data_IF_950023784013
#
_entry.id   IF_950023784013
#
_cell.length_a   1.000
_cell.length_b   1.000
_cell.length_c   1.000
_cell.angle_alpha   90.00
_cell.angle_beta   90.00
_cell.angle_gamma   90.00
#
_symmetry.space_group_name_H-M   'P 1'
#
loop_
_entity.id
_entity.type
_entity.pdbx_description
1 polymer ?
#
# COMPACT_ATOMS: atom_id res chain seq x y z
N UNK A 1 -40.57 12.92 -10.85
CA UNK A 1 -39.14 13.94 -10.75
C UNK A 1 -39.40 14.37 -9.40
N UNK A 2 -38.53 13.98 -8.38
CA UNK A 2 -38.26 14.56 -7.09
C UNK A 2 -36.87 15.33 -7.45
N UNK A 3 -37.04 16.64 -6.73
CA UNK A 3 -36.03 17.35 -7.25
C UNK A 3 -35.21 17.32 -6.29
N UNK A 4 -33.85 17.30 -7.29
CA UNK A 4 -32.36 17.30 -6.75
C UNK A 4 -31.88 18.45 -6.09
N UNK A 5 -31.48 18.06 -4.48
CA UNK A 5 -31.56 19.47 -3.78
C UNK A 5 -29.77 19.80 -3.95
N UNK A 6 -29.62 20.77 -4.54
CA UNK A 6 -28.47 21.03 -5.55
C UNK A 6 -27.55 22.20 -4.32
N UNK A 7 -27.75 22.18 -3.20
CA UNK A 7 -27.27 23.06 -2.25
C UNK A 7 -26.58 22.55 -1.04
N UNK A 8 -25.50 21.14 -1.27
CA UNK A 8 -24.42 21.29 0.16
C UNK A 8 -23.59 21.31 -0.44
N UNK A 9 -23.03 23.07 0.10
CA UNK A 9 -21.87 23.71 0.31
C UNK A 9 -21.65 22.80 1.29
N UNK A 10 -20.50 22.08 1.22
CA UNK A 10 -19.28 21.70 2.32
C UNK A 10 -18.77 22.88 3.22
N UNK A 11 -19.00 23.62 4.46
CA UNK A 11 -18.73 24.55 5.19
C UNK A 11 -16.97 24.28 4.96
N UNK A 12 -16.39 25.30 4.50
CA UNK A 12 -15.01 25.43 4.53
C UNK A 12 -14.41 24.91 6.26
N UNK A 13 -15.01 25.28 6.67
CA UNK A 13 -14.55 24.78 8.64
C UNK A 13 -14.83 23.76 8.46
N UNK A 14 -15.53 22.50 7.96
CA UNK A 14 -15.79 21.17 8.09
C UNK A 14 -14.69 20.42 6.83
N UNK A 15 -13.90 21.20 5.73
CA UNK A 15 -13.12 20.95 4.68
C UNK A 15 -11.67 20.84 5.53
N UNK A 16 -11.54 22.25 6.81
CA UNK A 16 -10.10 22.57 7.16
C UNK A 16 -10.15 21.09 8.80
N UNK A 17 -11.24 20.94 8.80
CA UNK A 17 -11.42 20.07 9.80
C UNK A 17 -11.18 18.93 9.99
N UNK A 18 -11.64 18.09 8.73
CA UNK A 18 -10.97 17.05 7.91
C UNK A 18 -9.67 16.73 7.90
N UNK A 19 -9.24 17.96 7.38
CA UNK A 19 -7.32 18.39 6.65
C UNK A 19 -6.78 17.92 8.12
N UNK A 20 -7.31 19.11 9.42
CA UNK A 20 -6.58 19.05 10.56
C UNK A 20 -6.39 17.70 11.32
N UNK A 21 -7.58 16.93 11.01
CA UNK A 21 -7.87 15.09 11.49
C UNK A 21 -6.91 14.45 11.06
N UNK A 22 -6.82 14.36 9.03
CA UNK A 22 -5.75 13.55 8.86
C UNK A 22 -4.03 13.67 8.64
N UNK A 23 -3.85 15.13 9.32
CA UNK A 23 -2.37 15.06 9.29
C UNK A 23 -2.02 14.43 11.07
N UNK A 24 -3.41 15.08 11.73
CA UNK A 24 -3.17 14.53 13.50
C UNK A 24 -2.81 13.27 13.04
N UNK A 25 -3.64 11.94 12.22
CA UNK A 25 -3.88 10.58 12.51
C UNK A 25 -2.18 10.28 11.94
N UNK A 26 -1.79 10.94 10.95
CA UNK A 26 -0.72 10.69 10.34
C UNK A 26 0.51 10.46 10.96
N UNK A 27 1.00 12.10 11.74
CA UNK A 27 1.66 12.71 12.98
C UNK A 27 1.93 11.68 14.01
N UNK A 28 0.30 10.59 14.45
CA UNK A 28 0.62 9.80 15.45
C UNK A 28 1.35 8.64 14.77
N UNK A 29 0.47 7.61 13.56
CA UNK A 29 1.28 7.06 13.17
C UNK A 29 2.59 7.13 12.72
N UNK A 30 3.47 8.19 12.48
CA UNK A 30 4.31 8.43 12.28
C UNK A 30 5.42 8.42 13.75
N UNK A 31 4.56 9.31 14.52
CA UNK A 31 5.18 9.04 15.91
C UNK A 31 5.29 7.35 16.50
N UNK A 32 4.63 6.38 16.14
CA UNK A 32 4.18 5.19 17.00
C UNK A 32 5.39 4.91 15.80
N UNK A 33 5.75 4.27 14.87
CA UNK A 33 6.54 4.22 14.13
C UNK A 33 8.18 4.27 14.05
N UNK A 34 8.23 5.82 14.61
CA UNK A 34 9.71 6.13 15.07
C UNK A 34 10.03 5.63 16.35
N UNK A 35 9.11 5.50 17.84
CA UNK A 35 9.44 5.16 18.61
C UNK A 35 9.34 3.61 18.52
N UNK A 36 8.62 3.21 17.47
CA UNK A 36 9.11 1.33 16.98
C UNK A 36 10.68 1.23 16.81
N UNK A 37 10.82 2.07 15.64
CA UNK A 37 12.28 2.21 15.45
C UNK A 37 13.52 2.43 16.39
N UNK A 38 13.41 2.87 17.42
CA UNK A 38 14.21 3.05 18.66
C UNK A 38 13.66 1.82 20.07
N UNK A 39 12.82 1.39 20.06
CA UNK A 39 12.40 0.36 20.94
C UNK A 39 12.98 -0.86 20.78
N UNK A 40 11.89 -1.27 19.00
CA UNK A 40 12.39 -2.47 19.48
C UNK A 40 13.58 -2.86 18.71
N UNK A 41 14.68 -2.46 18.63
CA UNK A 41 16.17 -3.10 18.62
C UNK A 41 16.39 -3.24 19.85
N UNK A 42 16.28 -2.59 20.75
CA UNK A 42 16.75 -3.04 22.18
C UNK A 42 15.87 -4.08 23.05
N UNK A 43 14.71 -4.25 22.84
CA UNK A 43 13.29 -5.20 23.06
C UNK A 43 13.88 -6.15 22.94
N UNK A 44 13.71 -6.73 21.38
CA UNK A 44 13.72 -7.95 20.86
C UNK A 44 14.87 -8.70 20.68
N UNK A 45 15.18 -9.84 20.36
CA UNK A 45 16.21 -10.70 19.99
C UNK A 45 16.56 -10.84 18.64
N UNK A 46 17.78 -11.04 18.15
CA UNK A 46 18.22 -11.01 16.88
C UNK A 46 17.26 -12.12 16.24
N UNK A 47 16.66 -13.27 16.29
CA UNK A 47 15.70 -13.53 16.13
C UNK A 47 14.07 -13.24 15.81
N UNK A 48 13.79 -12.48 16.30
CA UNK A 48 12.87 -11.70 16.38
C UNK A 48 13.06 -10.53 15.85
N UNK A 49 13.91 -9.82 15.54
CA UNK A 49 14.17 -8.64 14.81
C UNK A 49 14.47 -9.42 13.42
N UNK A 50 14.88 -10.09 12.67
CA UNK A 50 15.22 -10.92 11.72
C UNK A 50 13.38 -10.64 11.43
N UNK A 51 12.49 -11.25 12.31
CA UNK A 51 11.20 -11.74 11.80
C UNK A 51 10.16 -10.22 11.32
N UNK A 52 11.28 -9.32 12.34
CA UNK A 52 10.29 -8.33 12.17
C UNK A 52 10.80 -7.38 11.09
N UNK A 53 11.98 -7.63 10.45
CA UNK A 53 12.53 -6.73 9.13
C UNK A 53 11.66 -7.47 7.94
N UNK A 54 10.93 -8.87 7.97
CA UNK A 54 10.53 -9.40 6.87
C UNK A 54 8.93 -8.35 6.73
N UNK A 55 8.28 -8.17 8.07
CA UNK A 55 6.96 -7.95 8.34
C UNK A 55 6.97 -6.39 7.77
N UNK A 56 8.14 -5.41 7.68
CA UNK A 56 8.42 -3.94 7.57
C UNK A 56 8.39 -4.09 6.22
N UNK A 57 9.35 -5.08 5.57
CA UNK A 57 9.47 -5.07 4.11
C UNK A 57 8.42 -5.40 3.03
N UNK A 58 7.60 -6.75 3.79
CA UNK A 58 5.93 -7.00 3.00
C UNK A 58 5.32 -5.58 3.52
N UNK A 59 5.32 -4.97 4.52
CA UNK A 59 4.46 -3.60 4.73
C UNK A 59 4.59 -2.74 3.61
N UNK A 60 5.60 -2.53 3.00
CA UNK A 60 6.46 -1.78 2.13
C UNK A 60 5.45 -2.12 0.40
N UNK A 61 5.65 -3.68 0.68
CA UNK A 61 4.99 -3.62 -0.37
C UNK A 61 3.48 -3.92 -0.77
N UNK A 62 2.92 -4.29 0.20
CA UNK A 62 1.21 -3.80 0.45
C UNK A 62 0.92 -2.19 0.45
N UNK A 63 1.37 -1.27 1.00
CA UNK A 63 1.69 0.08 0.65
C UNK A 63 1.99 0.53 -0.43
N UNK A 64 2.79 -0.11 -1.24
CA UNK A 64 2.93 0.24 -3.07
C UNK A 64 1.13 -0.18 -3.59
N UNK A 65 0.75 -1.47 -3.44
CA UNK A 65 -0.48 -1.78 -3.79
C UNK A 65 -1.53 -1.30 -2.92
N UNK A 66 -1.80 -0.65 -1.77
CA UNK A 66 -2.72 0.37 -1.29
C UNK A 66 -2.52 1.39 -1.59
N UNK A 67 -1.52 2.11 -2.10
CA UNK A 67 -1.38 3.50 -2.80
C UNK A 67 -1.90 3.39 -4.37
N UNK A 68 -1.85 2.35 -5.33
CA UNK A 68 -1.74 2.32 -6.79
C UNK A 68 -3.02 1.82 -7.03
N UNK A 69 -4.10 1.35 -6.12
CA UNK A 69 -5.41 0.69 -5.70
C UNK A 69 -5.96 1.31 -5.46
N UNK A 70 -5.71 1.36 -3.66
CA UNK A 70 -6.67 2.61 -2.92
C UNK A 70 -6.79 3.95 -3.38
N UNK A 71 -5.94 4.58 -3.48
CA UNK A 71 -5.95 5.86 -4.15
C UNK A 71 -5.81 6.08 -5.62
N UNK A 72 -5.06 5.33 -6.40
CA UNK A 72 -5.04 5.59 -8.07
C UNK A 72 -6.49 4.89 -8.95
N UNK A 73 -7.29 4.09 -8.05
CA UNK A 73 -8.09 3.21 -8.50
C UNK A 73 -7.55 2.31 -9.31
N UNK A 74 -6.30 2.09 -9.80
CA UNK A 74 -5.65 1.17 -10.33
C UNK A 74 -6.18 -0.53 -10.13
N UNK A 75 -6.65 -1.31 -10.18
CA UNK A 75 -6.74 -3.00 -10.00
C UNK A 75 -5.30 -3.02 -10.88
N UNK A 76 -3.87 -3.43 -10.10
CA UNK A 76 -2.77 -3.94 -10.46
C UNK A 76 -3.27 -5.70 -9.70
N UNK A 77 -2.85 -6.73 -10.62
CA UNK A 77 -2.40 -8.22 -10.27
C UNK A 77 -1.15 -8.08 -9.83
N UNK A 78 -0.41 -7.31 -10.75
CA UNK A 78 1.46 -7.58 -10.63
C UNK A 78 2.24 -6.48 -10.23
N UNK A 79 1.98 -6.24 -8.90
CA UNK A 79 2.40 -5.77 -7.77
C UNK A 79 3.92 -6.72 -7.58
N UNK A 80 3.59 -7.83 -7.29
CA UNK A 80 4.73 -8.99 -7.19
C UNK A 80 6.23 -8.90 -8.55
N UNK A 81 5.50 -8.47 -9.78
CA UNK A 81 6.38 -8.17 -10.94
C UNK A 81 7.44 -7.23 -10.40
N UNK A 82 7.31 -6.09 -9.85
CA UNK A 82 7.98 -4.82 -9.79
C UNK A 82 8.21 -5.39 -8.66
N UNK A 83 8.03 -6.06 -7.99
CA UNK A 83 9.21 -6.71 -6.41
C UNK A 83 10.29 -7.76 -6.76
N UNK A 84 9.77 -8.70 -7.92
CA UNK A 84 10.64 -9.69 -8.39
C UNK A 84 11.64 -8.89 -8.86
N UNK A 85 11.15 -7.90 -9.76
CA UNK A 85 12.97 -7.19 -10.53
C UNK A 85 13.15 -6.08 -9.60
N UNK A 86 13.11 -5.87 -8.64
CA UNK A 86 13.68 -5.15 -7.89
C UNK A 86 14.75 -6.09 -6.88
N UNK A 87 13.95 -6.95 -6.65
CA UNK A 87 14.83 -7.79 -5.78
C UNK A 87 15.66 -8.70 -7.20
N UNK A 88 16.07 -9.32 -7.86
CA UNK A 88 16.65 -9.93 -9.39
C UNK A 88 17.53 -8.97 -9.85
N UNK A 89 17.10 -7.27 -10.06
CA UNK A 89 17.93 -6.11 -10.49
C UNK A 89 19.25 -6.19 -9.11
N UNK A 90 18.67 -6.36 -7.65
CA UNK A 90 19.66 -5.91 -6.81
C UNK A 90 20.72 -7.21 -6.74
N UNK A 91 20.20 -8.76 -6.84
CA UNK A 91 20.94 -9.51 -6.69
C UNK A 91 21.97 -9.58 -8.21
N UNK A 92 21.33 -9.46 -9.28
CA UNK A 92 22.63 -9.45 -10.35
C UNK A 92 23.43 -8.24 -10.39
N UNK A 93 23.16 -7.25 -10.17
CA UNK A 93 23.87 -5.76 -10.44
C UNK A 93 24.94 -5.94 -8.39
N UNK A 94 24.02 -6.37 -7.61
CA UNK A 94 25.47 -6.43 -6.43
C UNK A 94 26.73 -7.09 -6.72
N UNK A 95 26.16 -8.78 -7.23
CA UNK A 95 27.24 -9.52 -7.38
C UNK A 95 27.91 -9.02 -8.93
N UNK A 96 27.78 -8.32 -9.73
CA UNK A 96 28.92 -7.79 -10.55
C UNK A 96 29.55 -6.63 -10.11
N UNK A 97 29.02 -5.64 -9.58
CA UNK A 97 29.78 -4.48 -8.56
C UNK A 97 30.13 -4.40 -7.54
N UNK A 98 30.19 -5.65 -6.67
CA UNK A 98 30.50 -5.65 -5.16
C UNK A 98 30.43 -4.61 -4.21
N UNK A 99 30.10 -3.40 -4.52
CA UNK A 99 29.38 -2.17 -3.49
C UNK A 99 27.98 -2.16 -3.78
N UNK A 100 26.97 -2.53 -2.97
CA UNK A 100 25.31 -2.12 -3.03
C UNK A 100 24.25 -1.01 -3.57
N UNK A 101 25.49 0.20 -3.28
CA UNK A 101 24.79 1.36 -3.31
C UNK A 101 24.14 1.72 -4.47
N UNK A 102 25.09 1.26 -5.89
CA UNK A 102 24.11 1.73 -6.92
C UNK A 102 23.42 0.51 -7.09
N UNK A 103 23.58 -1.24 -6.92
CA UNK A 103 22.43 -1.97 -7.14
C UNK A 103 20.97 -1.93 -6.32
N UNK A 104 20.96 -0.84 -5.75
CA UNK A 104 20.16 -0.32 -4.14
C UNK A 104 19.53 0.87 -5.23
N UNK A 105 19.74 1.49 -5.93
CA UNK A 105 19.47 2.87 -6.49
C UNK A 105 18.58 1.86 -7.75
N UNK A 106 19.51 1.02 -8.47
CA UNK A 106 19.17 0.09 -10.11
C UNK A 106 17.61 -0.75 -9.51
N UNK A 107 17.51 -0.87 -8.34
CA UNK A 107 17.24 -2.30 -7.98
C UNK A 107 15.06 -1.15 -7.66
N UNK A 108 15.28 -0.03 -7.65
CA UNK A 108 13.99 1.00 -7.37
C UNK A 108 13.73 1.66 -9.14
N UNK A 109 14.78 1.97 -9.37
CA UNK A 109 14.74 2.63 -10.86
C UNK A 109 14.41 1.84 -12.32
N UNK A 110 14.37 0.25 -11.84
CA UNK A 110 14.39 -0.30 -13.19
C UNK A 110 12.98 -0.83 -13.22
N UNK A 111 12.29 -1.45 -12.24
CA UNK A 111 11.25 -1.80 -11.51
C UNK A 111 10.24 -0.46 -12.08
N UNK A 112 10.50 0.57 -11.84
CA UNK A 112 10.02 2.04 -12.29
C UNK A 112 10.05 2.37 -13.77
N UNK A 113 10.97 2.17 -14.29
CA UNK A 113 10.99 2.63 -15.68
C UNK A 113 10.41 1.38 -16.63
N UNK A 114 10.70 0.15 -16.04
CA UNK A 114 9.77 -1.51 -16.67
C UNK A 114 8.10 -0.70 -16.30
N UNK A 115 7.84 -0.15 -15.48
CA UNK A 115 6.58 0.20 -15.35
C UNK A 115 6.11 0.97 -15.98
N UNK A 116 6.89 2.00 -16.31
CA UNK A 116 6.63 3.66 -17.31
C UNK A 116 6.35 2.54 -18.41
N UNK A 117 7.34 2.24 -19.05
CA UNK A 117 6.54 1.25 -20.54
C UNK A 117 5.48 0.76 -20.90
N UNK A 118 5.30 -0.23 -19.77
CA UNK A 118 3.99 -1.30 -19.40
C UNK A 118 2.92 -0.03 -19.16
N UNK A 119 3.22 0.90 -18.37
CA UNK A 119 1.63 1.75 -18.25
C UNK A 119 1.67 2.69 -19.26
N UNK A 120 2.23 3.12 -20.14
CA UNK A 120 2.65 4.07 -21.41
C UNK A 120 1.65 3.08 -22.08
N UNK A 121 1.70 1.95 -22.44
CA UNK A 121 1.24 1.17 -23.40
C UNK A 121 -0.58 0.63 -23.15
N UNK A 122 -0.88 0.37 -21.34
CA UNK A 122 -1.97 0.14 -20.59
C UNK A 122 -2.50 1.57 -20.86
N UNK A 123 -2.42 2.45 -20.76
CA UNK A 123 -2.99 4.11 -20.35
C UNK A 123 -3.11 4.33 -21.47
N UNK A 124 -1.93 4.60 -22.61
CA UNK A 124 -2.30 5.31 -23.73
C UNK A 124 -2.77 4.58 -25.31
N UNK A 125 -2.94 2.94 -24.35
CA UNK A 125 -3.91 2.34 -25.64
C UNK A 125 -5.26 1.67 -24.96
N UNK A 126 -5.98 2.66 -24.35
CA UNK A 126 -7.56 3.19 -23.65
C UNK A 126 -8.17 1.93 -23.39
N UNK A 127 -7.10 1.06 -22.39
CA UNK A 127 -7.60 -0.13 -22.11
C UNK A 127 -9.12 -0.07 -20.87
N UNK A 128 -9.45 -1.12 -20.61
CA UNK A 128 -10.25 -1.05 -19.04
C UNK A 128 -9.46 -1.42 -18.40
N UNK A 129 -10.28 -0.82 -17.46
CA UNK A 129 -9.45 -1.39 -16.03
C UNK A 129 -9.63 -2.88 -15.18
N UNK A 130 -10.60 -3.69 -16.04
CA UNK A 130 -10.61 -4.96 -16.28
C UNK A 130 -9.48 -5.39 -16.80
N UNK A 131 -8.95 -5.35 -18.04
CA UNK A 131 -7.75 -5.70 -18.86
C UNK A 131 -6.34 -5.24 -18.35
N UNK A 132 -6.08 -4.49 -17.45
CA UNK A 132 -5.18 -3.83 -16.54
C UNK A 132 -4.98 -5.08 -15.51
N UNK A 133 -5.60 -5.19 -14.47
CA UNK A 133 -5.55 -6.41 -14.14
C UNK A 133 -5.14 -8.04 -14.79
N UNK A 134 -5.37 -8.06 -15.62
CA UNK A 134 -5.35 -9.37 -16.71
C UNK A 134 -4.11 -9.40 -17.02
N UNK A 135 -3.56 -7.91 -17.84
CA UNK A 135 -2.41 -7.90 -18.26
C UNK A 135 -0.86 -7.67 -17.53
N UNK A 136 -1.34 -7.28 -16.39
CA UNK A 136 -0.18 -7.13 -14.82
C UNK A 136 -0.12 -8.28 -14.56
N UNK A 137 -1.13 -9.40 -14.65
CA UNK A 137 -1.03 -10.53 -13.90
C UNK A 137 -0.09 -11.42 -14.99
N UNK A 138 -0.68 -11.73 -16.53
CA UNK A 138 -0.02 -11.93 -17.71
C UNK A 138 1.29 -11.71 -17.54
N UNK A 139 1.64 -10.36 -17.26
CA UNK A 139 3.28 -9.61 -16.93
C UNK A 139 4.01 -10.86 -16.30
N UNK A 140 3.22 -10.57 -14.97
CA UNK A 140 4.24 -11.27 -13.66
C UNK A 140 3.93 -12.82 -14.61
N UNK A 141 3.30 -13.27 -14.51
CA UNK A 141 3.52 -14.88 -15.40
C UNK A 141 4.55 -15.74 -16.53
N UNK A 142 4.71 -13.87 -17.30
CA UNK A 142 5.93 -14.19 -18.02
C UNK A 142 7.48 -13.93 -17.52
N UNK A 143 7.33 -12.85 -16.59
CA UNK A 143 8.47 -12.72 -15.91
C UNK A 143 8.71 -13.97 -15.32
N UNK A 144 7.76 -14.59 -14.36
CA UNK A 144 7.97 -15.98 -13.61
C UNK A 144 8.62 -16.90 -14.79
N UNK A 145 7.93 -17.71 -15.73
CA UNK A 145 8.44 -18.53 -16.61
C UNK A 145 9.94 -18.08 -17.09
N UNK A 146 9.93 -16.68 -17.65
CA UNK A 146 11.15 -15.94 -18.32
C UNK A 146 12.47 -16.88 -17.03
N UNK A 147 12.15 -15.70 -16.21
CA UNK A 147 13.48 -16.44 -15.02
C UNK A 147 13.21 -17.50 -14.32
N UNK A 148 12.48 -18.59 -14.37
CA UNK A 148 12.66 -20.04 -13.97
C UNK A 148 12.81 -20.38 -15.23
N UNK A 149 13.33 -20.46 -16.59
CA UNK A 149 13.55 -21.10 -17.47
C UNK A 149 15.14 -21.05 -17.31
N UNK A 150 15.66 -19.85 -17.22
CA UNK A 150 17.36 -19.34 -16.90
C UNK A 150 18.28 -20.35 -16.30
N UNK A 151 17.42 -21.85 -16.28
CA UNK A 151 18.93 -22.95 -15.50
C UNK A 151 19.68 -23.32 -16.49
N UNK A 152 20.86 -23.11 -16.02
CA UNK A 152 22.19 -23.37 -16.36
C UNK A 152 23.28 -22.60 -16.44
N UNK A 153 24.35 -23.09 -16.62
CA UNK A 153 25.77 -21.97 -16.26
C UNK A 153 25.92 -20.94 -17.70
N UNK A 154 25.18 -21.24 -18.57
CA UNK A 154 25.34 -20.61 -19.94
C UNK A 154 24.22 -19.21 -19.53
N UNK A 155 23.30 -19.21 -18.56
CA UNK A 155 22.24 -18.11 -18.09
C UNK A 155 23.12 -17.25 -16.92
N UNK A 156 23.85 -16.33 -17.97
CA UNK A 156 24.48 -15.33 -16.81
C UNK A 156 24.52 -14.03 -17.50
N UNK A 157 24.27 -13.14 -16.24
CA UNK A 157 24.44 -11.66 -16.68
C UNK A 157 25.74 -11.25 -15.94
N UNK A 158 26.52 -11.11 -16.66
CA UNK A 158 28.32 -10.62 -16.14
C UNK A 158 28.64 -11.99 -15.54
N UNK A 159 28.97 -11.43 -14.61
CA UNK A 159 29.35 -12.43 -13.13
C UNK A 159 28.24 -13.66 -12.49
N UNK A 160 27.29 -12.82 -12.39
CA UNK A 160 25.74 -13.23 -11.85
C UNK A 160 25.18 -14.59 -12.52
N UNK A 161 25.28 -15.59 -11.94
CA UNK A 161 24.16 -16.60 -12.56
C UNK A 161 22.72 -16.47 -12.10
N UNK A 162 22.05 -16.51 -13.03
CA UNK A 162 20.35 -16.73 -12.69
C UNK A 162 19.94 -17.53 -12.17
N UNK A 163 20.60 -18.68 -12.49
CA UNK A 163 19.99 -20.25 -11.46
C UNK A 163 18.65 -20.59 -11.76
N UNK A 164 17.62 -20.04 -12.44
CA UNK A 164 16.98 -20.44 -12.76
C UNK A 164 15.49 -20.62 -11.80
N UNK A 165 15.24 -22.27 -11.77
CA UNK A 165 14.14 -22.52 -10.43
C UNK A 165 15.13 -22.69 -9.35
N UNK A 166 16.28 -22.68 -9.36
CA UNK A 166 17.18 -23.05 -8.03
C UNK A 166 17.03 -20.79 -7.17
N UNK A 167 17.07 -20.16 -8.43
CA UNK A 167 17.47 -18.65 -7.99
C UNK A 167 18.95 -18.30 -7.76
N UNK A 168 19.07 -16.95 -7.21
CA UNK A 168 20.35 -16.57 -6.54
C UNK A 168 20.59 -16.65 -5.21
N UNK A 169 21.81 -17.46 -4.73
CA UNK A 169 22.01 -17.74 -3.67
C UNK A 169 23.01 -16.75 -3.12
N UNK A 170 23.51 -16.85 -1.84
CA UNK A 170 24.38 -15.49 -1.16
C UNK A 170 24.74 -14.93 -1.95
N UNK A 171 23.20 -14.19 -1.86
CA UNK A 171 23.47 -11.93 -2.14
C UNK A 171 24.08 -11.51 -1.29
N UNK A 172 24.85 -11.00 -1.73
CA UNK A 172 25.95 -9.95 -0.79
C UNK A 172 24.64 -8.98 -0.14
N UNK A 173 24.67 -8.73 1.35
CA UNK A 173 24.25 -8.03 1.62
C UNK A 173 24.39 -6.76 1.76
N UNK A 174 23.63 -5.73 1.95
CA UNK A 174 23.91 -4.21 1.74
C UNK A 174 25.05 -3.42 2.75
N UNK A 175 25.86 -2.96 2.35
CA UNK A 175 27.12 -2.08 2.72
C UNK A 175 26.61 -1.02 3.04
N UNK A 176 27.34 -0.34 3.87
CA UNK A 176 27.57 1.25 4.26
C UNK A 176 27.80 2.03 2.64
N UNK A 177 27.53 3.00 2.25
CA UNK A 177 27.64 3.72 1.14
C UNK A 177 28.97 4.33 1.11
N UNK A 178 29.59 3.45 -0.38
CA UNK A 178 31.30 4.07 -0.22
C UNK A 178 32.44 2.91 0.55
N UNK A 179 31.71 2.38 1.49
CA UNK A 179 33.40 1.67 2.13
C UNK A 179 32.60 -0.18 2.23
N UNK A 180 32.81 -1.28 1.06
CA UNK A 180 32.32 -2.16 0.71
C UNK A 180 32.44 -3.27 2.19
N UNK A 181 33.19 -2.89 2.97
CA UNK A 181 34.23 -4.09 4.06
C UNK A 181 32.88 -3.72 5.80
N UNK A 182 32.38 -2.47 5.51
CA UNK A 182 30.90 -2.34 6.13
C UNK A 182 30.06 -3.12 6.23
N UNK A 183 29.19 -3.92 6.37
CA UNK A 183 28.25 -4.97 5.80
C UNK A 183 27.20 -4.78 7.36
N UNK A 184 26.08 -3.90 6.39
CA UNK A 184 24.72 -3.86 7.49
C UNK A 184 24.66 -5.58 8.11
N UNK A 185 24.40 -5.23 9.29
CA UNK A 185 23.79 -6.41 9.91
C UNK A 185 22.72 -6.55 10.23
N UNK A 186 22.26 -7.65 10.84
CA UNK A 186 20.26 -7.31 11.02
C UNK A 186 20.09 -6.24 11.72
N UNK A 187 20.65 -5.73 12.80
CA UNK A 187 20.11 -4.58 13.74
C UNK A 187 19.59 -3.58 12.51
N UNK A 188 21.04 -3.43 11.89
CA UNK A 188 20.75 -2.22 10.79
C UNK A 188 19.93 -2.26 9.51
N UNK A 189 19.48 -3.32 9.17
CA UNK A 189 18.88 -3.82 8.35
C UNK A 189 17.13 -3.78 8.55
N UNK A 190 16.97 -3.86 9.59
CA UNK A 190 16.03 -3.75 10.24
C UNK A 190 15.27 -2.05 10.65
N UNK A 191 16.52 -1.72 11.19
CA UNK A 191 16.29 0.06 11.17
C UNK A 191 16.16 0.82 9.88
N UNK A 192 16.89 0.21 8.78
CA UNK A 192 16.90 0.52 7.17
C UNK A 192 15.33 0.13 6.51
N UNK A 193 14.90 -0.87 6.73
CA UNK A 193 13.47 -1.18 6.37
C UNK A 193 12.35 -0.51 7.16
N UNK A 194 12.11 -0.53 7.97
CA UNK A 194 11.53 0.36 9.36
C UNK A 194 11.23 1.80 8.62
N UNK A 195 12.70 2.79 8.73
CA UNK A 195 12.87 3.15 8.01
C UNK A 195 12.56 4.00 6.57
N UNK A 196 12.52 3.14 6.00
CA UNK A 196 12.43 2.94 4.51
C UNK A 196 10.63 2.73 4.64
N UNK A 197 10.00 2.01 4.93
CA UNK A 197 8.81 1.64 5.89
C UNK A 197 7.97 3.65 5.87
N UNK A 198 8.51 3.79 7.07
CA UNK A 198 8.16 5.52 7.79
C UNK A 198 8.43 6.07 6.23
N UNK A 199 9.34 6.42 5.93
CA UNK A 199 9.98 7.47 4.46
C UNK A 199 8.78 7.23 3.32
N UNK A 200 8.37 5.86 2.88
CA UNK A 200 7.09 5.81 1.89
C UNK A 200 5.94 6.43 2.35
N UNK A 201 5.86 6.07 3.85
CA UNK A 201 4.31 6.19 4.09
C UNK A 201 4.61 7.88 4.10
N UNK A 202 5.42 8.80 4.84
CA UNK A 202 5.36 9.96 4.80
C UNK A 202 5.52 10.63 3.21
N UNK A 203 6.18 9.90 2.27
CA UNK A 203 5.96 10.12 1.21
C UNK A 203 4.90 10.60 0.75
N UNK A 204 4.66 9.54 0.95
CA UNK A 204 3.31 9.01 0.05
C UNK A 204 1.82 10.07 0.59
N UNK A 205 2.20 10.19 2.16
CA UNK A 205 1.11 10.94 2.71
C UNK A 205 1.86 12.34 2.34
N UNK A 206 2.71 12.93 1.81
CA UNK A 206 2.95 14.30 1.34
C UNK A 206 2.56 14.31 0.01
N UNK A 207 2.81 13.13 -1.18
CA UNK A 207 2.09 13.55 -2.26
C UNK A 207 0.77 14.02 -2.64
N UNK A 208 0.16 12.99 -1.74
CA UNK A 208 -1.33 13.09 -1.39
C UNK A 208 -1.77 14.42 -0.75
N UNK A 209 -1.23 15.11 -0.28
CA UNK A 209 -1.52 16.25 0.08
C UNK A 209 -1.03 17.49 -0.85
N UNK A 210 -0.70 17.42 -1.83
CA UNK A 210 -0.24 18.00 -3.18
C UNK A 210 -1.55 18.05 -3.58
N UNK A 211 -1.16 19.00 -4.84
CA UNK A 211 -2.10 18.64 -6.27
C UNK A 211 -2.24 17.66 -6.68
N UNK A 212 -0.98 17.18 -7.07
CA UNK A 212 -0.86 16.16 -7.89
C UNK A 212 -1.63 15.10 -7.16
N UNK A 213 -1.70 14.64 -5.81
CA UNK A 213 -2.37 13.62 -4.91
C UNK A 213 -3.55 13.81 -4.72
N UNK A 214 -4.46 15.27 -5.18
CA UNK A 214 -5.66 15.68 -5.21
C UNK A 214 -6.34 14.93 -6.83
N UNK A 215 -5.27 15.29 -7.35
CA UNK A 215 -6.09 14.47 -8.84
C UNK A 215 -6.02 13.65 -9.22
N UNK A 216 -5.14 12.91 -8.94
CA UNK A 216 -5.02 11.01 -8.52
C UNK A 216 -6.33 10.89 -8.07
N UNK A 217 -6.73 10.92 -6.79
CA UNK A 217 -7.71 10.66 -6.26
C UNK A 217 -9.07 11.15 -7.00
N UNK A 218 -8.97 12.56 -7.56
CA UNK A 218 -10.53 12.96 -8.39
C UNK A 218 -10.60 11.90 -9.70
N UNK A 219 -9.18 11.38 -10.38
CA UNK A 219 -8.97 10.45 -11.60
C UNK A 219 -10.12 9.17 -11.15
N UNK A 220 -9.63 8.77 -9.98
CA UNK A 220 -10.18 7.12 -8.75
C UNK A 220 -12.23 7.87 -9.42
N UNK A 221 -12.21 8.87 -8.58
CA UNK A 221 -13.63 8.98 -8.64
C UNK A 221 -14.58 9.19 -9.43
N UNK A 222 -14.09 10.22 -10.49
CA UNK A 222 -15.05 10.34 -11.74
C UNK A 222 -13.90 10.94 -12.58
N UNK A 223 -12.98 9.78 -13.70
CA UNK A 223 -12.55 9.99 -14.74
C UNK A 223 -12.64 11.61 -16.07
N UNK A 224 -14.12 11.37 -16.17
CA UNK A 224 -15.12 11.99 -16.93
C UNK A 224 -14.95 13.49 -16.67
N UNK A 225 -15.39 13.86 -15.63
CA UNK A 225 -15.12 14.87 -14.87
C UNK A 225 -13.93 16.19 -14.48
N UNK A 226 -12.47 15.08 -14.43
CA UNK A 226 -11.26 15.40 -14.52
C UNK A 226 -10.61 15.73 -15.75
N UNK A 227 -11.47 15.20 -17.18
CA UNK A 227 -11.02 15.76 -18.43
C UNK A 227 -11.51 16.59 -18.66
N UNK A 228 -13.03 17.38 -17.98
CA UNK A 228 -13.81 18.27 -18.49
C UNK A 228 -13.12 19.75 -17.86
N UNK A 229 -12.42 19.41 -16.59
CA UNK A 229 -11.40 20.46 -15.90
C UNK A 229 -9.75 20.78 -16.53
N UNK A 230 -9.87 19.82 -17.91
CA UNK A 230 -8.49 20.15 -18.38
C UNK A 230 -7.42 18.89 -18.16
N UNK A 231 -7.46 18.26 -16.53
CA UNK A 231 -6.56 17.30 -16.85
C UNK A 231 -6.52 15.87 -17.21
N UNK A 232 -5.31 15.76 -18.34
CA UNK A 232 -4.96 14.00 -18.56
C UNK A 232 -4.99 13.24 -17.76
N UNK A 233 -6.03 12.79 -17.45
CA UNK A 233 -6.08 11.61 -16.42
C UNK A 233 -5.14 10.37 -16.59
N UNK A 234 -4.37 10.05 -17.64
CA UNK A 234 -3.75 9.41 -18.42
C UNK A 234 -2.13 9.68 -17.65
N UNK A 235 -1.49 10.24 -17.98
CA UNK A 235 -0.20 10.94 -16.85
C UNK A 235 -0.24 11.09 -15.64
N UNK A 236 -1.59 11.03 -14.66
CA UNK A 236 -1.59 10.86 -12.99
C UNK A 236 -1.63 9.32 -12.75
N UNK A 237 -2.35 8.58 -13.89
CA UNK A 237 -2.96 7.16 -14.09
C UNK A 237 -0.92 6.45 -13.58
N UNK A 238 -0.68 7.15 -15.08
CA UNK A 238 1.48 6.56 -15.18
C UNK A 238 2.07 7.17 -14.14
N UNK A 239 1.78 7.66 -13.57
CA UNK A 239 2.63 8.45 -12.59
C UNK A 239 2.21 7.75 -11.06
N UNK A 240 1.32 7.63 -10.97
CA UNK A 240 0.69 6.64 -9.74
C UNK A 240 1.63 4.76 -9.89
N UNK A 241 1.09 4.62 -10.88
CA UNK A 241 1.48 3.28 -11.42
C UNK A 241 3.05 2.97 -11.14
N UNK A 242 3.85 4.40 -11.84
CA UNK A 242 4.97 4.03 -11.73
C UNK A 242 6.17 4.37 -10.22
N UNK A 243 5.14 5.31 -9.87
CA UNK A 243 5.33 4.82 -8.04
C UNK A 243 5.45 4.21 -7.21
N UNK A 244 4.09 3.35 -7.32
CA UNK A 244 4.02 2.02 -6.93
C UNK A 244 5.36 0.85 -6.97
N UNK A 245 5.29 0.83 -8.46
CA UNK A 245 6.45 0.20 -9.15
C UNK A 245 7.45 0.30 -8.11
N UNK A 246 8.10 1.39 -8.20
CA UNK A 246 9.31 2.28 -7.30
C UNK A 246 9.30 1.49 -6.31
N UNK A 247 8.06 1.81 -5.20
CA UNK A 247 7.95 1.78 -3.87
C UNK A 247 8.27 -0.15 -4.00
N UNK A 248 7.50 -0.88 -4.95
CA UNK A 248 7.52 -2.31 -4.72
C UNK A 248 8.87 -2.89 -4.87
N UNK A 249 9.72 -2.19 -6.11
CA UNK A 249 10.93 -2.44 -6.59
C UNK A 249 11.79 -2.06 -5.02
N UNK A 250 11.81 -1.30 -4.23
CA UNK A 250 12.38 -0.80 -3.20
C UNK A 250 12.44 -2.58 -2.00
N UNK A 251 10.92 -2.34 -2.07
CA UNK A 251 10.86 -3.75 -1.06
C UNK A 251 11.15 -4.77 -1.76
N UNK A 252 11.80 -5.34 -2.84
CA UNK A 252 12.12 -6.58 -3.55
C UNK A 252 13.85 -6.75 -3.01
N UNK A 253 14.44 -4.89 -3.23
CA UNK A 253 15.98 -5.09 -2.80
C UNK A 253 16.16 -5.16 -1.16
N UNK A 254 15.08 -5.37 -0.31
CA UNK A 254 15.10 -5.23 1.08
C UNK A 254 14.98 -6.80 1.35
N UNK A 255 13.93 -7.28 0.87
CA UNK A 255 13.90 -8.76 0.85
C UNK A 255 14.67 -9.59 0.34
N UNK A 256 15.71 -9.17 -0.77
CA UNK A 256 16.71 -9.88 -1.29
C UNK A 256 18.12 -9.71 -0.37
N UNK A 257 18.01 -8.83 0.54
CA UNK A 257 18.95 -8.33 1.17
C UNK A 257 18.55 -9.28 3.18
N UNK A 258 17.05 -9.69 3.36
CA UNK A 258 16.61 -9.77 4.29
C UNK A 258 17.00 -11.76 4.38
N UNK A 259 16.74 -12.10 3.41
CA UNK A 259 16.62 -13.66 2.77
C UNK A 259 18.45 -13.99 2.31
N UNK A 260 18.98 -13.00 2.20
CA UNK A 260 20.30 -13.30 1.29
C UNK A 260 20.30 -14.45 -0.12
N UNK A 261 19.03 -14.29 -0.60
CA UNK A 261 18.12 -15.07 -1.45
C UNK A 261 17.06 -14.72 -1.91
N UNK A 262 17.33 -14.62 -3.56
CA UNK A 262 15.64 -14.67 -4.03
C UNK A 262 15.25 -15.71 -5.09
N UNK A 263 14.09 -16.36 -5.58
CA UNK A 263 13.87 -17.10 -6.16
C UNK A 263 12.68 -17.07 -7.15
N UNK A 264 12.47 -17.38 -8.36
CA UNK A 264 11.33 -17.21 -9.32
C UNK A 264 10.01 -16.81 -8.66
N UNK A 265 9.47 -17.86 -7.41
CA UNK A 265 8.04 -17.85 -6.46
C UNK A 265 8.08 -16.50 -6.37
N UNK A 266 9.13 -15.09 -6.11
CA UNK A 266 8.50 -13.75 -6.16
C UNK A 266 8.04 -12.93 -7.13
N UNK A 267 7.80 -13.64 -8.52
CA UNK A 267 6.85 -13.46 -9.43
C UNK A 267 5.82 -14.14 -9.12
N UNK A 268 5.98 -15.17 -8.38
CA UNK A 268 4.41 -16.32 -7.73
C UNK A 268 2.99 -15.69 -8.09
N UNK A 269 2.07 -16.26 -8.77
CA UNK A 269 0.68 -16.25 -8.35
C UNK A 269 0.09 -16.06 -7.12
N UNK A 270 0.49 -16.72 -6.22
CA UNK A 270 0.53 -16.97 -4.61
C UNK A 270 1.34 -15.93 -4.11
N UNK A 271 2.06 -15.06 -4.72
CA UNK A 271 2.56 -13.75 -4.24
C UNK A 271 1.85 -12.49 -4.26
N UNK A 272 1.34 -12.65 -5.65
CA UNK A 272 0.39 -11.80 -5.85
C UNK A 272 -1.15 -11.78 -5.07
N UNK A 273 -1.31 -12.86 -5.24
CA UNK A 273 -2.87 -12.74 -4.27
C UNK A 273 -3.06 -12.72 -2.61
N UNK A 274 -1.35 -12.80 -1.98
CA UNK A 274 -1.24 -12.50 -1.17
C UNK A 274 -1.13 -11.01 -0.92
N UNK A 275 -0.42 -10.43 -1.36
CA UNK A 275 -0.15 -8.95 -1.86
C UNK A 275 -1.70 -8.24 -1.74
N UNK A 276 -2.87 -8.84 -2.51
CA UNK A 276 -4.05 -8.32 -2.58
C UNK A 276 -4.76 -8.59 -1.32
N UNK A 277 -4.68 -9.81 -0.58
CA UNK A 277 -5.27 -9.99 0.94
C UNK A 277 -5.36 -8.82 1.91
N UNK A 278 -3.87 -8.98 1.52
CA UNK A 278 -2.97 -7.79 3.06
C UNK A 278 -3.72 -6.26 2.66
N UNK A 279 -4.26 -6.06 1.71
CA UNK A 279 -4.43 -4.36 0.99
C UNK A 279 -6.03 -4.35 1.44
N UNK A 280 -6.72 -6.07 1.53
CA UNK A 280 -8.29 -5.95 1.51
C UNK A 280 -8.34 -5.62 3.00
N UNK A 281 -7.81 -6.50 3.58
CA UNK A 281 -7.74 -6.84 4.89
C UNK A 281 -7.74 -5.48 6.00
N UNK A 282 -6.45 -5.24 5.23
CA UNK A 282 -6.22 -3.73 6.26
C UNK A 282 -7.42 -2.44 5.30
N UNK A 283 -8.07 -2.13 4.41
CA UNK A 283 -8.58 -1.40 3.98
C UNK A 283 -8.29 -0.54 2.70
N UNK A 284 -9.05 -0.66 1.81
CA UNK A 284 -8.64 0.61 0.96
C UNK A 284 -9.00 2.29 1.31
N UNK A 285 -8.11 2.92 0.49
CA UNK A 285 -8.31 3.96 0.93
C UNK A 285 -7.96 4.52 2.12
N UNK A 286 -7.12 3.89 2.83
CA UNK A 286 -6.01 4.35 3.94
C UNK A 286 -4.69 3.94 3.77
N UNK A 287 -3.83 5.09 3.93
CA UNK A 287 -2.32 4.46 3.96
C UNK A 287 -1.44 3.36 4.97
N UNK A 288 -2.39 3.48 6.36
CA UNK A 288 -2.12 2.81 7.46
C UNK A 288 -2.59 1.52 7.13
N UNK A 289 -4.02 1.03 6.79
CA UNK A 289 -4.67 0.02 6.45
C UNK A 289 -3.86 -1.17 5.95
N UNK A 290 -2.97 -0.78 4.66
CA UNK A 290 -2.26 -2.16 4.16
C UNK A 290 -1.11 -2.18 4.95
N UNK A 291 -0.53 -1.46 5.62
CA UNK A 291 0.75 -1.36 6.84
C UNK A 291 0.11 -2.57 8.03
N UNK A 292 -1.24 -2.76 8.25
CA UNK A 292 -1.87 -3.23 9.29
C UNK A 292 -2.08 -4.51 9.12
N UNK A 293 -3.01 -4.44 7.57
CA UNK A 293 -3.15 -6.28 7.16
C UNK A 293 -2.12 -6.80 7.15
N UNK A 294 -1.17 -6.64 6.58
CA UNK A 294 0.43 -6.96 5.84
C UNK A 294 0.53 -7.09 7.22
N UNK A 295 1.16 -6.54 8.39
CA UNK A 295 1.63 -6.98 9.58
C UNK A 295 0.82 -8.62 10.27
N UNK A 296 -0.43 -8.08 10.57
CA UNK A 296 -1.51 -8.85 10.87
C UNK A 296 -1.66 -9.98 10.37
N UNK A 297 -1.48 -10.12 8.95
CA UNK A 297 -1.22 -11.68 8.61
C UNK A 297 -0.52 -12.20 8.27
N UNK A 298 0.66 -11.64 8.10
CA UNK A 298 2.20 -11.99 8.23
C UNK A 298 2.06 -12.75 9.66
N UNK A 299 1.97 -11.81 10.39
CA UNK A 299 2.02 -12.42 11.91
C UNK A 299 1.13 -13.79 12.06
N UNK A 300 -0.21 -13.87 11.73
CA UNK A 300 -0.50 -15.10 11.74
C UNK A 300 -0.46 -15.87 10.89
N UNK A 301 0.43 -16.20 9.94
CA UNK A 301 0.77 -17.19 9.06
C UNK A 301 1.84 -17.36 9.58
N UNK A 302 2.63 -16.85 10.35
CA UNK A 302 3.77 -17.42 11.14
C UNK A 302 3.48 -18.21 11.93
N UNK A 303 2.43 -17.42 12.74
CA UNK A 303 2.33 -18.30 13.89
C UNK A 303 1.80 -19.72 13.37
N UNK A 304 0.99 -19.77 12.60
CA UNK A 304 0.49 -20.96 12.21
C UNK A 304 1.29 -22.28 11.15
N UNK A 305 2.36 -21.59 10.53
CA UNK A 305 3.45 -22.73 10.31
C UNK A 305 4.07 -23.45 10.84
N UNK A 306 4.29 -22.68 12.04
CA UNK A 306 4.98 -23.01 12.94
C UNK A 306 4.36 -24.34 13.68
N UNK A 307 3.00 -24.81 13.28
CA UNK A 307 2.62 -25.95 13.91
C UNK A 307 2.32 -27.36 12.83
N UNK A 308 3.20 -26.89 11.54
CA UNK A 308 3.14 -28.27 10.57
C UNK A 308 2.12 -28.52 10.20
N UNK A 309 0.92 -28.27 10.42
CA UNK A 309 -0.68 -29.29 10.79
C UNK A 309 -1.55 -28.78 9.89
N UNK A 310 -1.35 -27.67 9.23
CA UNK A 310 -2.54 -27.15 7.97
C UNK A 310 -1.28 -26.74 7.18
N UNK A 311 -2.21 -26.39 5.47
CA UNK A 311 -1.38 -25.87 4.80
C UNK A 311 -1.43 -24.31 4.73
N UNK A 312 -0.90 -23.57 4.74
CA UNK A 312 -0.88 -22.06 4.70
C UNK A 312 -1.57 -21.24 4.11
N UNK A 313 -1.51 -21.93 2.76
CA UNK A 313 -2.14 -21.20 1.39
C UNK A 313 -3.97 -21.40 1.88
N UNK A 314 -4.16 -22.89 2.19
CA UNK A 314 -5.68 -22.75 2.66
C UNK A 314 -6.38 -21.93 3.77
N UNK A 315 -5.32 -22.14 4.40
CA UNK A 315 -5.76 -20.72 5.78
C UNK A 315 -5.70 -19.49 5.71
N UNK A 316 -5.18 -19.24 4.37
CA UNK A 316 -5.09 -17.63 3.81
C UNK A 316 -6.07 -17.13 3.10
N UNK A 317 -6.34 -18.12 2.04
CA UNK A 317 -7.70 -18.42 1.78
C UNK A 317 -9.04 -18.61 2.50
N UNK A 318 -9.09 -18.78 3.46
CA UNK A 318 -10.38 -19.07 4.77
C UNK A 318 -10.37 -17.81 5.02
N UNK A 319 -8.94 -16.98 5.54
CA UNK A 319 -9.18 -16.12 6.38
C UNK A 319 -9.71 -15.02 4.94
N UNK A 320 -9.60 -14.97 3.87
CA UNK A 320 -9.40 -14.03 2.75
C UNK A 320 -11.39 -14.00 2.93
N UNK A 321 -12.04 -15.25 2.36
CA UNK A 321 -13.62 -15.19 2.57
C UNK A 321 -14.40 -14.90 3.66
N UNK A 322 -13.79 -15.38 4.88
CA UNK A 322 -14.52 -14.51 6.29
C UNK A 322 -13.98 -13.22 6.32
N UNK A 323 -12.74 -12.35 6.39
CA UNK A 323 -12.70 -11.34 5.76
C UNK A 323 -13.45 -9.97 5.06
N UNK A 324 -13.63 -10.77 3.90
CA UNK A 324 -14.39 -10.63 3.00
C UNK A 324 -15.96 -9.99 3.51
N UNK A 325 -16.74 -11.15 3.87
CA UNK A 325 -18.06 -11.48 4.08
C UNK A 325 -18.03 -10.55 5.40
N UNK A 326 -17.27 -10.54 6.22
CA UNK A 326 -17.60 -10.15 7.79
C UNK A 326 -16.87 -8.60 7.68
N UNK A 327 -16.11 -8.24 6.82
CA UNK A 327 -15.33 -6.70 7.20
C UNK A 327 -15.34 -6.56 5.46
N UNK A 328 -16.50 -5.94 4.88
CA UNK A 328 -16.09 -5.40 3.52
C UNK A 328 -15.42 -4.36 3.33
N UNK A 329 -15.24 -3.25 4.48
CA UNK A 329 -14.48 -2.12 4.47
C UNK A 329 -13.42 -2.57 4.79
N UNK A 330 -12.92 -3.23 5.08
CA UNK A 330 -11.23 -3.34 5.52
C UNK A 330 -11.31 -3.14 7.28
N UNK A 331 -10.03 -3.63 7.99
CA UNK A 331 -10.19 -3.36 9.43
C UNK A 331 -10.07 -1.80 9.27
N UNK A 332 -9.00 -1.40 9.25
CA UNK A 332 -9.21 0.36 9.81
C UNK A 332 -10.24 1.34 9.54
N UNK A 333 -10.90 1.29 8.50
CA UNK A 333 -12.25 1.64 8.46
C UNK A 333 -13.27 1.28 9.20
N UNK A 334 -13.67 0.36 9.34
CA UNK A 334 -14.35 -0.55 10.24
C UNK A 334 -14.04 0.27 11.44
N UNK A 335 -12.81 -0.03 12.18
CA UNK A 335 -12.82 0.81 13.41
C UNK A 335 -12.58 2.40 13.56
N UNK A 336 -12.41 2.74 12.51
CA UNK A 336 -12.18 4.44 12.42
C UNK A 336 -13.99 4.96 12.63
N UNK A 337 -14.76 3.79 12.46
CA UNK A 337 -16.33 3.96 11.82
C UNK A 337 -17.03 3.88 13.28
N UNK A 338 -16.24 2.59 13.84
CA UNK A 338 -17.32 2.30 15.06
C UNK A 338 -16.68 3.29 16.19
N UNK A 339 -15.26 3.82 16.02
CA UNK A 339 -14.98 5.11 16.94
C UNK A 339 -16.09 5.71 17.09
N UNK A 340 -16.14 6.68 15.91
CA UNK A 340 -17.19 7.67 15.53
C UNK A 340 -18.44 7.38 15.68
N UNK A 341 -18.92 6.33 16.30
CA UNK A 341 -20.66 5.95 16.42
C UNK A 341 -20.19 6.02 17.93
N UNK A 342 -19.45 5.15 18.60
CA UNK A 342 -19.11 5.30 20.06
C UNK A 342 -19.11 6.86 20.67
N UNK A 343 -18.57 7.74 20.09
CA UNK A 343 -18.03 9.18 20.25
C UNK A 343 -19.55 9.66 20.00
N UNK A 344 -19.94 9.52 18.68
CA UNK A 344 -21.28 10.47 18.66
C UNK A 344 -22.78 10.19 19.94
N UNK A 345 -22.65 8.60 19.78
CA UNK A 345 -23.49 8.09 21.22
C UNK A 345 -23.09 8.86 22.92
N UNK A 346 -21.84 9.14 22.74
CA UNK A 346 -21.23 9.98 24.45
C UNK A 346 -21.78 11.33 24.04
N UNK A 347 -22.30 12.06 23.13
CA UNK A 347 -22.26 13.37 22.86
C UNK A 347 -23.97 13.71 22.88
N UNK A 348 -24.38 14.13 24.13
CA UNK A 348 -25.56 14.87 23.95
C UNK A 348 -26.32 15.27 22.63
N UNK A 349 -27.54 15.48 22.50
CA UNK A 349 -28.13 15.54 20.93
C UNK A 349 -28.28 16.84 21.63
N UNK A 350 -27.50 17.47 20.31
CA UNK A 350 -27.44 19.22 20.61
C UNK A 350 -28.83 19.51 19.77
N UNK A 351 -29.67 19.99 20.87
CA UNK A 351 -31.19 20.92 20.77
C UNK A 351 -31.02 21.51 19.55
N UNK A 352 -31.36 21.55 18.16
CA UNK A 352 -31.59 22.24 17.42
C UNK A 352 -32.39 23.43 17.51
N UNK A 353 -31.63 24.70 17.86
CA UNK A 353 -32.39 26.03 18.00
C UNK A 353 -34.09 26.47 17.11
N UNK A 354 -34.50 25.56 16.28
CA UNK A 354 -35.65 25.53 15.39
C UNK A 354 -36.98 25.18 16.46
N UNK A 355 -36.88 24.64 17.57
CA UNK A 355 -38.14 23.97 18.02
C UNK A 355 -38.82 24.89 18.81
N UNK A 356 -37.80 26.40 19.25
CA UNK A 356 -38.38 27.49 20.24
C UNK A 356 -39.53 27.96 19.04
N UNK A 357 -39.17 27.95 17.35
CA UNK A 357 -40.00 28.95 16.61
C UNK A 357 -41.13 28.47 16.30
N UNK A 358 -41.26 27.27 16.52
CA UNK A 358 -42.59 26.45 15.75
C UNK A 358 -43.93 26.11 17.08
N UNK A 359 -43.52 26.07 18.58
CA UNK A 359 -44.03 26.94 19.24
C UNK A 359 -44.64 28.06 19.21
N UNK A 360 -43.72 28.85 19.29
CA UNK A 360 -44.19 30.32 19.03
C UNK A 360 -45.29 30.92 17.77
N UNK A 361 -45.23 29.92 16.81
CA UNK A 361 -46.18 29.99 16.10
C UNK A 361 -47.34 29.57 15.89
N UNK A 362 -47.75 28.29 16.75
CA UNK A 362 -48.58 27.57 17.07
C UNK A 362 -49.85 28.30 18.48
N UNK A 363 -49.48 28.95 19.20
CA UNK A 363 -49.42 30.03 20.19
C UNK A 363 -49.69 31.19 19.33
N UNK A 364 -50.19 31.78 18.33
CA UNK A 364 -50.62 32.75 17.83
C UNK A 364 -51.48 32.79 16.97
N UNK A 365 -51.52 30.81 16.34
CA UNK A 365 -53.06 30.82 15.69
C UNK A 365 -53.88 30.20 16.15
N UNK A 366 -53.34 30.27 17.39
CA UNK A 366 -54.36 29.17 18.23
C UNK A 366 -55.39 30.97 19.15
N UNK A 367 -54.87 31.70 19.40
CA UNK A 367 -55.15 33.05 19.94
C UNK A 367 -55.71 34.20 19.32
N UNK A 368 -55.67 34.01 17.80
CA UNK A 368 -56.25 34.31 16.23
C UNK A 368 -57.53 33.70 15.96
N UNK A 369 -58.00 32.35 16.68
CA UNK A 369 -59.06 31.81 16.70
C UNK A 369 -60.44 31.89 17.65
N UNK A 370 -59.76 32.06 19.21
CA UNK A 370 -60.55 32.62 19.89
C UNK A 370 -61.25 33.76 19.74
N UNK A 371 -60.80 34.85 18.87
CA UNK A 371 -61.17 36.34 18.81
C UNK A 371 -62.26 36.21 17.65
N UNK A 372 -62.23 35.44 17.12
CA UNK A 372 -63.06 35.15 16.18
C UNK A 372 -65.05 34.38 16.12
N UNK A 373 -64.80 33.74 17.18
CA UNK A 373 -66.27 33.28 18.31
C UNK A 373 -66.82 34.05 18.66
#
# INVERSE_FOLDING_TARGET
>A
MTPVNANRTIPVADALSRFSRSWKSAALALAVGMVMLIVLPRVLDDFALVQATVYAVMAILALSLGFVWGFGGILCFGQSAFFGLGAYTYAIAVTNMGDSTVPFVLAIVLPAAFAAVLGYLIFYGRLSDVYMGVITLTVTLILFNLVNSTAGPEWKIGTAALGGFNGIPNIAPLNTPGNVDDVIGPRGLFELSLGALLGVYFLLRVLLAFKIGRVIVASKENEQRLLLLGYDSRVYKLLTFVLGAAIAGLSGCLFANWGAFTSPTVFGLAQSAQIIIWVIVGGLGTLVGPVIGCVAIQWLTTQIGTQQTINSNLVLGAILVVFVLMVPKGIVPSIGELGMRLFAAVRPPRRTSGDTRNAAQDDTHSASREEAA
#
